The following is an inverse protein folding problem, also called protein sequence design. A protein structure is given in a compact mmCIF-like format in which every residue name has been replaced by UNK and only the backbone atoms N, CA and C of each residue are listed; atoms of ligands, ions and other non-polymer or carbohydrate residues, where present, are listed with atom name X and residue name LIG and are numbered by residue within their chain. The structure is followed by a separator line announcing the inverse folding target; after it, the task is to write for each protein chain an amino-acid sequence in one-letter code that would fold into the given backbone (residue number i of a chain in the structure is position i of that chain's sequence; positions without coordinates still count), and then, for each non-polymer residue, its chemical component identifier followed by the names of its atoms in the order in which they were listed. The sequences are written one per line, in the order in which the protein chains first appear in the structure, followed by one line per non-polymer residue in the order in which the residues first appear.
data_IF_079871344008
#
_entry.id   IF_079871344008
#
_cell.length_a   1.000
_cell.length_b   1.000
_cell.length_c   1.000
_cell.angle_alpha   90.00
_cell.angle_beta   90.00
_cell.angle_gamma   90.00
#
_symmetry.space_group_name_H-M   'P 1'
#
loop_
_entity.id
_entity.type
_entity.pdbx_description
1 polymer ?
#
# COMPACT_ATOMS: atom_id res chain seq x y z
N UNK A 1 -10.07 -23.89 15.74
CA UNK A 1 -10.41 -24.02 14.61
C UNK A 1 -10.27 -23.00 13.36
N UNK A 2 -10.18 -21.81 13.65
CA UNK A 2 -9.74 -21.09 12.83
C UNK A 2 -8.02 -21.20 12.23
N UNK A 3 -7.43 -20.87 13.23
CA UNK A 3 -5.95 -21.29 13.23
C UNK A 3 -5.32 -22.53 12.40
N UNK A 4 -6.27 -23.62 12.77
CA UNK A 4 -5.96 -24.56 12.00
C UNK A 4 -6.37 -24.94 10.74
N UNK A 5 -7.54 -24.36 10.54
CA UNK A 5 -7.62 -23.81 8.91
C UNK A 5 -7.01 -23.25 8.01
N UNK A 6 -6.42 -22.04 8.38
CA UNK A 6 -5.40 -21.30 8.11
C UNK A 6 -4.30 -21.79 7.49
N UNK A 7 -3.54 -22.35 8.56
CA UNK A 7 -2.52 -23.40 8.47
C UNK A 7 -2.40 -24.71 7.28
N UNK A 8 -3.84 -25.16 7.08
CA UNK A 8 -3.80 -26.42 6.67
C UNK A 8 -5.05 -26.08 4.93
N UNK A 9 -5.17 -25.54 4.99
CA UNK A 9 -6.25 -24.94 3.32
C UNK A 9 -5.44 -25.81 2.29
N UNK A 10 -4.45 -25.83 2.32
CA UNK A 10 -3.58 -26.03 1.42
C UNK A 10 -2.90 -27.26 1.55
N UNK A 11 -3.09 -28.13 2.26
CA UNK A 11 -2.71 -29.49 2.56
C UNK A 11 -2.93 -30.42 1.08
N UNK A 12 -4.05 -30.64 0.96
CA UNK A 12 -4.40 -31.20 -0.65
C UNK A 12 -3.74 -30.78 -2.21
N UNK A 13 -2.96 -29.96 -1.77
CA UNK A 13 -2.59 -29.50 -2.92
C UNK A 13 -0.64 -29.33 -3.03
N UNK A 14 -0.07 -30.03 -4.16
CA UNK A 14 1.47 -30.24 -4.24
C UNK A 14 1.48 -28.62 -4.60
N UNK A 15 2.35 -27.89 -4.08
CA UNK A 15 2.52 -26.26 -4.37
C UNK A 15 4.11 -26.49 -5.40
N UNK A 16 4.30 -27.58 -5.35
CA UNK A 16 5.63 -27.43 -6.00
C UNK A 16 5.29 -28.35 -7.52
N UNK A 17 3.96 -28.41 -7.87
CA UNK A 17 3.24 -28.78 -9.28
C UNK A 17 3.32 -27.90 -10.35
N UNK A 18 4.21 -27.55 -10.91
CA UNK A 18 3.96 -26.70 -12.10
C UNK A 18 2.75 -27.11 -13.20
N UNK A 19 1.95 -28.39 -12.74
CA UNK A 19 0.97 -27.62 -13.82
C UNK A 19 -0.29 -27.24 -13.61
N UNK A 20 -0.57 -27.06 -12.40
CA UNK A 20 -1.51 -26.34 -11.23
C UNK A 20 -1.48 -24.81 -12.07
N UNK A 21 -0.18 -24.47 -12.46
CA UNK A 21 -0.35 -23.25 -13.49
C UNK A 21 -0.92 -22.88 -14.59
N UNK A 22 -1.26 -24.12 -15.44
CA UNK A 22 -1.98 -24.12 -16.52
C UNK A 22 -3.62 -24.24 -16.49
N UNK A 23 -4.11 -24.59 -15.08
CA UNK A 23 -5.21 -24.76 -14.44
C UNK A 23 -5.78 -23.39 -13.72
N UNK A 24 -7.02 -22.92 -14.00
CA UNK A 24 -7.75 -22.28 -13.06
C UNK A 24 -8.25 -22.56 -11.62
N UNK A 25 -7.53 -23.69 -11.58
CA UNK A 25 -8.32 -24.05 -9.68
C UNK A 25 -7.24 -23.66 -8.83
N UNK A 26 -5.77 -23.41 -8.79
CA UNK A 26 -5.27 -22.78 -8.27
C UNK A 26 -4.94 -21.58 -8.22
N UNK A 27 -5.00 -20.37 -9.14
CA UNK A 27 -5.15 -19.27 -9.03
C UNK A 27 -7.21 -18.85 -8.18
N UNK A 28 -8.39 -19.51 -8.35
CA UNK A 28 -9.47 -19.31 -8.00
C UNK A 28 -9.04 -19.73 -6.64
N UNK A 29 -8.28 -20.91 -6.19
CA UNK A 29 -8.10 -21.49 -4.66
C UNK A 29 -7.19 -20.70 -3.87
N UNK A 30 -6.48 -19.47 -4.29
CA UNK A 30 -5.52 -18.54 -4.30
C UNK A 30 -6.60 -17.05 -3.65
N UNK A 31 -7.38 -17.15 -4.61
CA UNK A 31 -7.97 -15.85 -4.61
C UNK A 31 -9.21 -16.22 -3.19
N UNK A 32 -9.93 -17.86 -3.20
CA UNK A 32 -11.13 -18.02 -1.90
C UNK A 32 -10.24 -18.17 -1.06
N UNK A 33 -8.83 -18.32 -0.84
CA UNK A 33 -8.00 -18.20 0.62
C UNK A 33 -7.96 -17.02 1.00
N UNK A 34 -7.41 -15.78 0.27
CA UNK A 34 -7.05 -14.98 0.47
C UNK A 34 -8.16 -13.68 0.65
N UNK A 35 -9.26 -13.65 -0.17
CA UNK A 35 -10.50 -12.88 -0.09
C UNK A 35 -11.18 -13.58 0.99
N UNK A 36 -11.88 -14.99 1.61
CA UNK A 36 -12.73 -15.58 2.19
C UNK A 36 -12.88 -16.28 3.29
N UNK A 37 -11.58 -16.93 3.43
CA UNK A 37 -10.84 -17.54 4.07
C UNK A 37 -10.19 -16.71 5.17
N UNK A 38 -9.33 -15.35 5.46
CA UNK A 38 -9.38 -14.75 6.38
C UNK A 38 -9.42 -13.23 6.51
N UNK A 39 -9.04 -12.73 7.86
CA UNK A 39 -9.40 -10.65 7.79
C UNK A 39 -9.03 -10.40 7.04
N UNK A 40 -9.95 -9.52 6.69
CA UNK A 40 -9.32 -8.54 5.47
C UNK A 40 -8.63 -7.52 6.19
N UNK A 41 -8.09 -7.49 6.59
CA UNK A 41 -6.42 -6.92 7.90
C UNK A 41 -5.56 -6.96 7.04
N UNK A 42 -4.21 -6.10 7.22
CA UNK A 42 -2.94 -6.50 7.17
C UNK A 42 -2.54 -7.76 7.81
N UNK A 43 -2.52 -7.38 9.23
CA UNK A 43 -1.92 -8.11 10.52
C UNK A 43 -2.75 -9.86 10.21
N UNK A 44 -3.52 -10.38 9.24
CA UNK A 44 -4.11 -10.83 9.15
C UNK A 44 -3.48 -12.16 7.76
N UNK A 45 -3.29 -11.28 7.18
CA UNK A 45 -3.04 -11.68 5.73
C UNK A 45 -1.59 -11.62 5.22
N UNK A 46 -0.96 -10.48 5.62
CA UNK A 46 0.86 -10.75 5.71
C UNK A 46 1.18 -12.10 6.17
N UNK A 47 1.33 -12.51 7.32
CA UNK A 47 1.66 -13.55 8.11
C UNK A 47 1.20 -14.65 7.09
N UNK A 48 0.71 -15.25 6.24
CA UNK A 48 -0.35 -15.71 5.51
C UNK A 48 0.27 -15.59 4.04
N UNK A 49 0.74 -14.78 3.59
CA UNK A 49 1.65 -14.60 2.40
C UNK A 49 3.02 -15.03 2.70
N UNK A 50 3.59 -14.75 3.71
CA UNK A 50 4.89 -15.50 4.25
C UNK A 50 4.84 -16.86 4.19
N UNK A 51 3.78 -17.15 5.11
CA UNK A 51 3.72 -18.66 5.57
C UNK A 51 3.33 -19.38 3.94
N UNK A 52 2.59 -18.93 3.06
CA UNK A 52 2.39 -19.74 1.85
C UNK A 52 3.82 -19.35 1.03
N UNK A 53 4.59 -18.01 1.19
CA UNK A 53 5.99 -18.10 -0.01
C UNK A 53 6.93 -19.28 0.49
N UNK A 54 6.69 -19.41 1.77
CA UNK A 54 8.18 -20.23 2.35
C UNK A 54 7.46 -21.50 1.84
N UNK A 55 6.52 -21.91 2.41
CA UNK A 55 6.14 -23.05 1.66
C UNK A 55 6.14 -23.67 0.55
N UNK A 56 5.68 -22.80 -0.76
CA UNK A 56 6.14 -22.80 -1.97
C UNK A 56 7.77 -23.12 -2.06
N UNK A 57 8.22 -22.46 -1.84
CA UNK A 57 9.95 -22.49 -1.97
C UNK A 57 10.22 -23.85 -1.03
N UNK A 58 9.76 -24.52 0.19
CA UNK A 58 10.45 -25.68 0.25
C UNK A 58 9.77 -26.80 -0.67
N UNK A 59 8.88 -26.46 -1.05
CA UNK A 59 7.84 -27.73 -1.81
C UNK A 59 8.56 -27.72 -3.37
N UNK A 60 8.68 -26.59 -3.67
CA UNK A 60 9.39 -26.81 -5.23
C UNK A 60 10.55 -26.73 -5.42
N UNK A 61 11.36 -26.36 -4.21
CA UNK A 61 13.05 -26.47 -4.26
C UNK A 61 14.20 -26.08 -5.24
N UNK A 62 13.25 -24.86 -5.96
CA UNK A 62 13.99 -24.38 -6.71
C UNK A 62 14.49 -23.20 -6.50
N UNK A 63 14.33 -22.31 -5.32
CA UNK A 63 14.51 -20.93 -4.94
C UNK A 63 13.69 -20.40 -5.47
N UNK A 64 13.94 -19.34 -5.58
CA UNK A 64 13.61 -18.00 -6.20
C UNK A 64 13.04 -18.24 -7.60
N UNK A 65 14.08 -19.12 -8.80
CA UNK A 65 13.50 -19.60 -9.83
C UNK A 65 12.16 -20.36 -9.92
N UNK A 66 11.66 -20.96 -9.05
CA UNK A 66 10.85 -21.50 -9.26
C UNK A 66 9.61 -20.90 -10.03
N UNK A 67 8.98 -21.73 -10.55
CA UNK A 67 7.48 -21.16 -11.43
C UNK A 67 6.61 -21.32 -10.45
N UNK A 68 6.20 -22.00 -9.42
CA UNK A 68 4.91 -21.76 -8.71
C UNK A 68 5.16 -20.67 -7.68
N UNK A 69 6.44 -20.27 -7.47
CA UNK A 69 7.01 -19.32 -6.53
C UNK A 69 6.65 -18.07 -6.83
N UNK A 70 7.49 -17.86 -8.34
CA UNK A 70 7.00 -16.48 -8.62
C UNK A 70 5.90 -16.05 -9.31
N UNK A 71 5.05 -16.90 -9.90
CA UNK A 71 3.45 -16.94 -10.37
C UNK A 71 2.41 -16.59 -9.14
N UNK A 72 3.00 -17.48 -8.15
CA UNK A 72 2.17 -16.91 -6.98
C UNK A 72 2.70 -15.69 -6.37
N UNK A 73 3.38 -15.26 -6.15
CA UNK A 73 4.07 -14.13 -5.43
C UNK A 73 3.42 -13.01 -6.76
N UNK A 74 3.79 -13.05 -8.03
CA UNK A 74 3.48 -11.91 -8.81
C UNK A 74 1.81 -12.10 -8.92
N UNK A 75 0.68 -13.17 -8.57
CA UNK A 75 -0.75 -13.15 -8.39
C UNK A 75 -0.80 -12.39 -7.26
N UNK A 76 -0.30 -12.36 -6.32
CA UNK A 76 -0.27 -11.46 -4.74
C UNK A 76 -0.43 -10.01 -5.12
N UNK A 77 1.23 -9.74 -5.52
CA UNK A 77 1.38 -8.52 -6.18
C UNK A 77 0.54 -7.84 -6.58
N UNK A 78 -0.51 -8.60 -8.05
CA UNK A 78 -1.31 -7.63 -8.95
C UNK A 78 -2.34 -7.83 -7.76
N UNK A 79 -3.35 -8.37 -6.72
CA UNK A 79 -3.91 -8.48 -6.75
C UNK A 79 -4.16 -7.35 -5.05
N UNK A 80 -3.04 -6.95 -5.00
CA UNK A 80 -2.83 -6.26 -3.66
C UNK A 80 -2.34 -4.50 -4.33
N UNK A 81 -2.15 -4.81 -5.52
CA UNK A 81 -1.57 -3.21 -6.19
C UNK A 81 -2.90 -2.32 -6.00
N UNK A 82 -4.04 -2.55 -6.29
CA UNK A 82 -5.51 -1.85 -6.21
C UNK A 82 -6.35 -2.61 -5.16
N UNK A 83 -6.40 -2.57 -3.87
CA UNK A 83 -7.11 -3.14 -3.16
C UNK A 83 -8.21 -3.15 -2.95
N UNK A 84 -9.05 -3.58 -2.88
CA UNK A 84 -10.59 -3.42 -2.34
C UNK A 84 -11.17 -2.79 -1.43
N UNK A 85 -9.93 -2.76 -0.61
CA UNK A 85 -10.72 -2.25 0.83
C UNK A 85 -9.50 -1.59 1.64
N UNK A 86 -9.85 -0.28 1.81
CA UNK A 86 -8.53 0.99 2.83
C UNK A 86 -7.90 -0.22 3.42
N UNK A 87 -6.35 0.12 3.89
CA UNK A 87 -5.53 -0.26 4.71
C UNK A 87 -4.85 -1.41 3.62
N UNK A 88 -5.26 -2.61 3.17
CA UNK A 88 -4.75 -3.54 2.52
C UNK A 88 -3.43 -3.10 1.49
N UNK A 89 -3.45 -1.32 1.43
CA UNK A 89 -2.03 -1.26 0.32
C UNK A 89 -1.00 -1.81 1.24
N UNK A 90 -1.14 -1.48 2.37
CA UNK A 90 0.13 -2.49 3.36
C UNK A 90 1.04 -3.85 3.12
N UNK A 91 -0.39 -4.77 2.99
CA UNK A 91 0.07 -5.92 2.34
C UNK A 91 1.05 -6.13 1.06
N UNK A 92 0.64 -4.42 -0.21
CA UNK A 92 1.46 -4.44 -1.45
C UNK A 92 2.86 -3.49 -1.18
N UNK A 93 2.68 -3.01 -0.40
CA UNK A 93 4.08 -2.15 0.60
C UNK A 93 4.98 -3.73 1.07
N UNK A 94 4.43 -4.70 1.94
CA UNK A 94 5.07 -5.67 2.61
C UNK A 94 5.40 -6.52 1.64
N UNK A 95 4.49 -6.83 0.49
CA UNK A 95 5.35 -7.67 -0.85
C UNK A 95 6.40 -6.82 -1.70
N UNK A 96 6.16 -5.69 -1.76
CA UNK A 96 7.30 -4.69 -2.86
C UNK A 96 8.95 -5.01 -1.46
N UNK A 97 8.50 -4.36 -0.38
CA UNK A 97 9.82 -4.85 0.15
C UNK A 97 10.40 -5.93 0.27
N UNK A 98 9.80 -7.05 0.86
CA UNK A 98 10.27 -8.36 1.49
C UNK A 98 10.37 -8.75 0.45
N UNK A 99 10.16 -9.07 -0.80
CA UNK A 99 10.46 -9.74 -1.98
C UNK A 99 11.00 -9.23 -3.29
N UNK A 100 10.32 -7.92 -3.16
CA UNK A 100 11.15 -7.46 -4.65
C UNK A 100 12.43 -6.60 -4.34
N UNK A 101 12.20 -5.96 -3.27
CA UNK A 101 13.24 -4.73 -2.89
C UNK A 101 14.32 -5.79 -2.47
N UNK A 102 14.16 -6.71 -1.74
CA UNK A 102 15.21 -8.06 -1.17
C UNK A 102 15.83 -8.72 -1.63
N UNK A 103 15.67 -8.55 -3.25
CA UNK A 103 15.67 -9.59 -3.91
C UNK A 103 15.09 -11.13 -3.88
N UNK A 104 14.22 -11.08 -3.53
CA UNK A 104 13.78 -12.40 -3.29
C UNK A 104 12.71 -13.20 -4.84
N UNK A 105 13.12 -12.75 -5.90
CA UNK A 105 12.84 -13.02 -7.02
C UNK A 105 13.38 -13.29 -7.85
N UNK A 106 12.73 -14.04 -9.27
CA UNK A 106 13.83 -14.43 -10.03
C UNK A 106 14.85 -13.84 -10.44
N UNK A 107 16.14 -13.94 -11.06
CA UNK A 107 17.34 -13.11 -11.28
C UNK A 107 16.67 -12.46 -12.76
N UNK A 108 15.94 -13.40 -13.62
CA UNK A 108 15.44 -12.18 -14.91
C UNK A 108 14.40 -10.87 -14.73
N UNK A 109 14.25 -11.10 -13.04
CA UNK A 109 13.05 -10.12 -12.70
C UNK A 109 14.15 -9.04 -12.07
N UNK A 110 14.98 -9.33 -11.11
CA UNK A 110 15.68 -8.50 -10.72
C UNK A 110 16.53 -8.14 -11.46
N UNK A 111 16.96 -8.61 -12.71
CA UNK A 111 17.83 -8.16 -13.40
C UNK A 111 17.13 -6.87 -14.14
N UNK A 112 15.65 -6.63 -14.46
CA UNK A 112 15.17 -5.81 -15.50
C UNK A 112 15.02 -4.55 -14.11
N UNK A 113 15.77 -3.64 -14.74
CA UNK A 113 16.35 -2.20 -13.88
C UNK A 113 15.22 -1.27 -14.42
N UNK A 114 14.31 -1.38 -15.46
CA UNK A 114 13.37 -0.94 -15.59
C UNK A 114 12.31 -0.74 -14.68
N UNK A 115 12.06 -2.23 -14.70
CA UNK A 115 11.08 -2.80 -14.21
C UNK A 115 10.96 -2.69 -12.56
N UNK A 116 12.18 -2.94 -12.11
CA UNK A 116 12.68 -2.76 -10.64
C UNK A 116 12.75 -1.22 -10.37
N UNK A 117 13.28 -0.49 -11.01
CA UNK A 117 13.05 1.09 -10.43
C UNK A 117 11.66 1.77 -10.44
N UNK A 118 10.58 1.13 -11.10
CA UNK A 118 9.06 1.54 -11.01
C UNK A 118 8.63 1.00 -9.91
N UNK A 119 9.26 -0.29 -9.27
CA UNK A 119 8.67 -1.05 -8.31
C UNK A 119 9.32 0.19 -7.04
N UNK A 120 10.53 0.76 -7.04
CA UNK A 120 11.39 1.31 -5.75
C UNK A 120 10.68 2.41 -6.02
N UNK A 121 10.78 3.13 -6.87
CA UNK A 121 9.44 4.42 -7.50
C UNK A 121 8.25 4.38 -6.41
N UNK A 122 7.64 3.75 -7.11
CA UNK A 122 5.86 2.94 -6.30
C UNK A 122 6.25 3.52 -4.96
N UNK A 123 7.41 2.06 -4.39
CA UNK A 123 7.60 1.73 -2.77
C UNK A 123 7.68 3.27 -2.18
N UNK A 124 8.37 3.90 -2.76
CA UNK A 124 9.10 5.31 -1.88
C UNK A 124 7.64 5.81 -1.66
N UNK A 125 6.70 6.33 -2.61
CA UNK A 125 5.65 6.74 -2.39
C UNK A 125 4.46 6.24 -1.62
N UNK A 126 4.75 5.04 -1.17
CA UNK A 126 3.89 4.45 -0.16
C UNK A 126 3.91 4.40 1.45
N UNK A 127 5.13 3.97 0.65
CA UNK A 127 5.56 3.35 2.46
C UNK A 127 5.90 4.53 3.53
N UNK A 128 5.66 5.73 3.18
CA UNK A 128 5.48 6.80 3.74
C UNK A 128 4.07 7.12 4.12
N UNK A 129 3.10 6.79 3.61
CA UNK A 129 1.53 6.52 3.90
C UNK A 129 0.69 5.80 4.59
N UNK A 130 1.52 4.42 4.88
CA UNK A 130 0.60 3.16 5.99
C UNK A 130 0.57 4.04 7.65
N UNK A 131 -0.21 2.97 7.56
CA UNK A 131 -1.00 3.31 8.82
C UNK A 131 -0.08 3.09 9.91
N UNK A 132 0.63 4.39 11.29
CA UNK A 132 1.34 3.72 12.05
C UNK A 132 2.99 4.34 11.75
N UNK A 133 2.90 4.70 10.44
CA UNK A 133 4.16 5.25 9.72
C UNK A 133 4.15 7.24 10.21
N UNK A 134 5.12 7.91 10.21
CA UNK A 134 5.09 9.20 10.63
C UNK A 134 5.22 9.47 9.15
N UNK A 135 3.98 10.64 8.98
CA UNK A 135 3.66 10.93 7.78
C UNK A 135 4.94 12.40 7.08
N UNK A 136 5.11 12.15 5.74
CA UNK A 136 5.91 13.54 5.23
C UNK A 136 5.94 14.44 5.66
N UNK A 137 6.28 15.46 6.27
CA UNK A 137 6.62 16.80 6.70
C UNK A 137 6.44 17.65 5.44
N UNK A 138 5.33 18.40 5.39
CA UNK A 138 5.05 18.92 4.13
C UNK A 138 5.80 20.63 3.66
N UNK A 139 6.42 20.52 2.96
CA UNK A 139 7.10 22.24 2.64
C UNK A 139 5.53 22.82 2.35
N UNK A 140 5.44 24.19 2.52
CA UNK A 140 4.07 25.17 2.41
C UNK A 140 4.63 26.42 2.49
N UNK A 141 3.84 26.87 1.14
CA UNK A 141 4.17 28.95 1.20
C UNK A 141 3.19 29.05 2.13
N UNK A 142 3.35 30.20 3.26
CA UNK A 142 2.65 30.73 3.91
C UNK A 142 2.19 32.01 3.03
N UNK A 143 0.75 31.85 2.53
CA UNK A 143 0.36 33.31 2.28
C UNK A 143 -0.55 34.24 3.26
N UNK A 144 0.59 35.57 3.46
CA UNK A 144 -0.23 36.52 4.49
C UNK A 144 -1.76 36.70 3.84
N UNK A 145 -2.22 37.77 4.74
CA UNK A 145 -3.57 38.10 4.50
C UNK A 145 -3.75 39.30 3.03
N UNK A 146 -2.72 40.15 3.20
CA UNK A 146 -2.29 41.07 2.72
C UNK A 146 -0.88 40.88 1.52
N UNK A 147 -0.54 41.46 0.66
CA UNK A 147 0.38 41.16 -0.21
C UNK A 147 2.02 41.69 -0.21
N UNK A 148 1.85 42.76 1.46
CA UNK A 148 2.99 43.39 2.01
C UNK A 148 2.88 42.57 3.38
N UNK A 149 2.71 41.07 3.34
CA UNK A 149 2.73 40.91 4.59
C UNK A 149 4.47 40.11 4.68
N UNK A 150 5.40 40.70 5.92
CA UNK A 150 6.70 40.49 5.56
C UNK A 150 6.77 38.85 6.17
N UNK A 151 5.66 38.36 6.75
CA UNK A 151 5.76 36.67 7.53
C UNK A 151 5.28 35.77 5.99
N UNK A 152 5.36 36.19 4.47
CA UNK A 152 5.17 35.78 3.62
C UNK A 152 6.70 34.84 3.62
N UNK A 153 6.39 33.11 3.24
CA UNK A 153 7.51 32.46 3.05
C UNK A 153 7.35 30.76 3.34
N UNK A 154 8.59 30.10 2.92
CA UNK A 154 8.60 28.78 3.04
C UNK A 154 7.75 28.32 4.36
N UNK A 155 7.15 27.22 4.78
CA UNK A 155 7.33 27.10 6.25
C UNK A 155 7.34 25.40 6.32
N UNK A 156 7.27 24.72 7.45
CA UNK A 156 6.78 23.46 6.98
C UNK A 156 5.54 23.15 7.90
N UNK A 157 5.05 22.17 7.49
CA UNK A 157 3.59 21.54 8.24
C UNK A 157 4.12 21.60 9.77
N UNK A 158 4.85 20.63 10.08
CA UNK A 158 5.54 20.31 11.91
C UNK A 158 5.67 21.34 12.43
N UNK A 159 5.95 22.85 11.90
CA UNK A 159 6.39 24.07 12.77
C UNK A 159 4.86 24.75 12.84
N UNK A 160 3.70 24.60 12.29
CA UNK A 160 2.38 25.22 12.48
C UNK A 160 1.80 24.63 13.64
N UNK A 161 1.76 25.54 14.67
CA UNK A 161 1.50 25.55 16.06
C UNK A 161 0.27 26.17 15.99
N UNK A 162 -0.71 25.01 16.60
CA UNK A 162 -1.90 25.02 16.28
C UNK A 162 -2.60 24.03 16.91
N UNK A 163 -4.21 24.42 17.72
CA UNK A 163 -4.21 23.08 18.49
C UNK A 163 -5.16 22.08 17.48
N UNK A 164 -5.63 22.24 16.10
CA UNK A 164 -6.32 21.61 14.93
C UNK A 164 -5.75 22.01 13.83
N UNK A 165 -5.13 21.02 12.77
CA UNK A 165 -4.42 21.81 11.45
C UNK A 165 -5.88 20.84 10.66
N UNK A 166 -6.43 21.44 9.78
CA UNK A 166 -7.04 21.08 8.35
C UNK A 166 -6.33 21.13 7.13
N UNK A 167 -6.04 19.73 6.94
CA UNK A 167 -5.01 19.39 5.28
C UNK A 167 -6.62 19.71 3.97
N UNK A 168 -6.37 20.03 3.21
CA UNK A 168 -7.22 20.24 2.40
C UNK A 168 -6.60 20.05 1.04
N UNK A 169 -7.27 18.72 0.31
CA UNK A 169 -6.68 18.86 -0.99
C UNK A 169 -6.80 19.26 -2.19
N UNK A 170 -6.65 20.25 -3.04
CA UNK A 170 -6.83 19.97 -3.88
C UNK A 170 -6.75 20.13 -5.69
N UNK A 171 -7.31 20.28 -6.99
CA UNK A 171 -6.68 20.45 -7.60
C UNK A 171 -7.49 21.44 -8.38
N UNK A 172 -7.08 22.30 -9.39
CA UNK A 172 -7.58 23.64 -10.39
C UNK A 172 -8.59 22.46 -10.96
N UNK A 173 -8.46 21.40 -11.84
CA UNK A 173 -9.50 20.81 -12.48
C UNK A 173 -10.64 19.93 -11.62
N UNK A 174 -10.48 20.18 -10.62
CA UNK A 174 -11.04 19.36 -9.45
C UNK A 174 -12.62 19.80 -9.87
N UNK A 175 -14.11 19.68 -10.52
CA UNK A 175 -14.99 20.33 -10.60
C UNK A 175 -15.71 20.55 -9.22
N UNK A 176 -15.37 19.10 -8.71
CA UNK A 176 -16.15 18.85 -6.69
C UNK A 176 -15.39 19.86 -5.92
N UNK A 177 -13.93 20.28 -6.13
CA UNK A 177 -13.27 21.09 -5.26
C UNK A 177 -13.51 22.27 -5.58
N UNK A 178 -13.99 22.99 -6.54
CA UNK A 178 -14.45 24.37 -6.92
C UNK A 178 -15.51 24.68 -6.45
N UNK A 179 -16.56 23.56 -6.44
CA UNK A 179 -18.09 24.10 -5.54
C UNK A 179 -17.47 23.76 -3.61
N UNK A 180 -16.84 23.12 -3.05
CA UNK A 180 -16.93 23.18 -2.09
C UNK A 180 -15.81 24.17 -1.14
N UNK A 181 -15.15 24.08 -2.13
CA UNK A 181 -13.77 25.43 -1.45
C UNK A 181 -14.37 26.38 -0.85
N UNK A 182 -15.42 27.57 -1.45
CA UNK A 182 -15.86 28.47 -1.31
C UNK A 182 -17.01 28.50 0.03
N UNK A 183 -17.22 26.88 0.51
CA UNK A 183 -18.39 26.89 1.29
C UNK A 183 -17.41 26.64 2.43
N UNK A 184 -16.67 26.31 2.48
CA UNK A 184 -15.14 25.96 3.52
C UNK A 184 -14.53 27.34 4.18
N UNK A 185 -14.20 28.27 3.39
CA UNK A 185 -13.71 29.45 3.19
C UNK A 185 -14.97 29.94 4.01
N UNK A 186 -16.04 30.28 3.54
CA UNK A 186 -17.27 31.00 4.36
C UNK A 186 -17.35 30.26 5.58
N UNK A 187 -17.26 29.03 5.70
CA UNK A 187 -17.25 28.61 7.36
C UNK A 187 -16.05 28.63 8.19
N UNK A 188 -14.82 28.53 7.27
CA UNK A 188 -13.70 29.40 8.56
C UNK A 188 -13.86 30.87 8.70
N UNK A 189 -14.60 31.53 8.09
CA UNK A 189 -14.46 33.25 8.35
C UNK A 189 -15.62 33.67 9.49
N UNK A 190 -17.23 32.74 8.72
CA UNK A 190 -17.70 32.72 9.91
C UNK A 190 -17.80 32.11 11.36
N UNK A 191 -17.30 31.47 11.55
CA UNK A 191 -17.31 30.15 12.98
C UNK A 191 -15.72 31.15 13.66
N UNK A 192 -15.96 30.83 14.83
CA UNK A 192 -14.96 31.44 15.61
C UNK A 192 -13.83 30.86 15.73
N UNK A 193 -13.18 29.63 14.54
CA UNK A 193 -12.14 29.09 15.08
C UNK A 193 -10.91 29.78 14.72
N UNK A 194 -10.76 31.04 14.46
CA UNK A 194 -9.92 32.21 14.19
C UNK A 194 -9.55 32.67 15.69
N UNK A 195 -10.81 32.39 16.80
CA UNK A 195 -10.34 32.51 18.18
C UNK A 195 -9.82 31.83 18.83
N UNK A 196 -10.03 30.70 18.47
CA UNK A 196 -9.16 29.00 19.36
C UNK A 196 -8.02 28.60 19.15
N UNK A 197 -7.65 29.62 17.98
CA UNK A 197 -6.26 28.89 17.37
C UNK A 197 -4.70 29.67 18.51
#
# INVERSE_FOLDING_TARGET
KYTYMKNHYFDNINLGDERLLRTPVYESKLDDYFDKQLFQIPDSIIPQVDFLMNRILKQENKGYEGKMYYNTLHHLFMKYQNPKYMGLDNIFVHIMETYYINGHVPARVANDTAYMNKIKDRYAKMVHNQIGVNAVDMLLYKMGQDTLDEHMGWTRLSLVKSNYIVLYFWDTDCGHCKKIIPEWHKLYRENEFKKKG
#
